data_IF_785605466946
#
_entry.id   IF_785605466946
#
_cell.length_a   1.000
_cell.length_b   1.000
_cell.length_c   1.000
_cell.angle_alpha   90.00
_cell.angle_beta   90.00
_cell.angle_gamma   90.00
#
_symmetry.space_group_name_H-M   'P 1'
#
loop_
_entity.id
_entity.type
_entity.pdbx_description
1 polymer ?
#
# COMPACT_ATOMS: atom_id res chain seq x y z
N UNK A 1 26.34 17.10 -1.09
CA UNK A 1 25.68 15.61 -0.77
C UNK A 1 27.14 15.05 -0.23
N UNK A 2 27.18 14.27 0.31
CA UNK A 2 28.45 13.37 1.02
C UNK A 2 27.83 11.66 0.37
N UNK A 3 28.91 11.84 -0.84
CA UNK A 3 28.74 10.54 -1.57
C UNK A 3 29.11 9.46 -0.46
N UNK A 4 27.73 8.85 0.29
CA UNK A 4 27.91 8.12 1.21
C UNK A 4 28.77 6.46 0.50
N UNK A 5 30.07 6.56 1.10
CA UNK A 5 31.05 5.44 0.18
C UNK A 5 30.21 4.04 0.70
N UNK A 6 29.85 3.15 -0.09
CA UNK A 6 29.00 1.78 -0.16
C UNK A 6 30.51 0.89 -0.03
N UNK A 7 30.24 0.43 1.61
CA UNK A 7 31.14 -1.15 1.76
C UNK A 7 30.79 -2.26 1.58
N UNK A 8 31.42 -2.94 1.20
CA UNK A 8 31.03 -4.63 1.08
C UNK A 8 30.80 -5.29 2.38
N UNK A 9 29.49 -5.54 2.63
CA UNK A 9 29.00 -6.11 3.72
C UNK A 9 27.93 -5.30 4.70
N UNK A 10 28.50 -4.23 4.44
CA UNK A 10 27.39 -2.89 4.90
C UNK A 10 25.84 -2.91 4.39
N UNK A 11 24.57 -3.41 5.45
CA UNK A 11 23.36 -3.27 4.64
C UNK A 11 22.76 -2.28 5.36
N UNK A 12 21.23 -1.73 5.06
CA UNK A 12 20.36 -0.80 6.01
C UNK A 12 20.73 0.77 5.40
N UNK A 13 21.26 0.95 3.89
CA UNK A 13 21.74 2.04 3.56
C UNK A 13 20.21 3.34 3.13
N UNK A 14 19.37 2.74 3.00
CA UNK A 14 17.87 2.98 2.70
C UNK A 14 17.82 3.36 3.91
N UNK A 15 17.40 2.33 4.59
CA UNK A 15 16.53 3.03 6.33
C UNK A 15 14.86 2.55 6.05
N UNK A 16 14.89 3.59 7.17
CA UNK A 16 13.25 3.09 6.94
C UNK A 16 12.36 4.08 6.27
N UNK A 17 11.24 3.90 5.54
CA UNK A 17 10.99 4.84 4.77
C UNK A 17 10.67 4.89 3.27
N UNK A 18 11.73 4.23 2.84
CA UNK A 18 12.19 3.83 1.57
C UNK A 18 11.91 2.52 0.86
N UNK A 19 11.38 2.83 -0.45
CA UNK A 19 11.32 1.84 -1.34
C UNK A 19 12.41 1.46 -1.93
N UNK A 20 13.02 0.59 -2.40
CA UNK A 20 14.18 -0.25 -2.96
C UNK A 20 14.27 -1.26 -3.75
N UNK A 21 14.25 -0.10 -5.18
CA UNK A 21 13.92 -1.30 -6.26
C UNK A 21 15.20 -2.35 -6.45
N UNK A 22 14.92 -3.13 -6.87
CA UNK A 22 15.76 -4.65 -6.94
C UNK A 22 16.05 -5.30 -8.68
N UNK A 23 16.45 -6.15 -8.98
CA UNK A 23 16.74 -6.71 -9.84
C UNK A 23 17.11 -8.13 -9.75
N UNK A 24 16.76 -9.29 -10.39
CA UNK A 24 17.76 -10.03 -9.96
C UNK A 24 17.66 -11.18 -11.61
N UNK A 25 18.78 -10.41 -12.24
CA UNK A 25 19.06 -10.54 -13.83
C UNK A 25 18.66 -12.10 -14.20
N UNK A 26 19.54 -13.03 -13.50
CA UNK A 26 19.10 -14.45 -13.75
C UNK A 26 17.74 -15.42 -13.74
N UNK A 27 16.62 -14.71 -12.84
CA UNK A 27 16.00 -14.93 -12.63
C UNK A 27 14.49 -14.55 -13.33
N UNK A 28 15.47 -13.49 -14.47
CA UNK A 28 14.09 -12.19 -14.95
C UNK A 28 13.44 -11.41 -14.10
N UNK A 29 13.51 -11.79 -12.51
CA UNK A 29 12.69 -10.52 -11.99
C UNK A 29 13.18 -8.99 -11.59
N UNK A 30 11.98 -8.39 -11.42
CA UNK A 30 12.41 -7.26 -11.12
C UNK A 30 11.21 -7.01 -9.53
N UNK A 31 12.16 -6.15 -9.20
CA UNK A 31 10.76 -5.86 -7.75
C UNK A 31 11.26 -4.73 -6.69
N UNK A 32 10.29 -4.38 -6.02
CA UNK A 32 10.30 -3.71 -4.88
C UNK A 32 10.06 -3.53 -3.55
N UNK A 33 10.85 -3.52 -2.41
CA UNK A 33 10.68 -3.65 -1.30
C UNK A 33 10.66 -2.48 -0.71
N UNK A 34 9.79 -2.14 0.72
CA UNK A 34 10.34 -1.29 1.70
C UNK A 34 9.50 -1.61 3.08
N UNK A 35 10.22 -1.06 3.75
CA UNK A 35 10.23 -0.73 5.38
C UNK A 35 9.90 0.11 5.54
N UNK A 36 8.20 0.58 6.25
CA UNK A 36 7.63 1.79 6.70
C UNK A 36 7.71 1.86 8.09
N UNK A 37 7.90 2.62 8.60
CA UNK A 37 8.16 3.03 10.16
C UNK A 37 7.73 4.78 10.85
N UNK A 38 8.66 5.23 11.11
CA UNK A 38 8.40 6.61 11.32
C UNK A 38 6.84 7.21 10.58
N UNK A 39 6.76 6.63 9.19
CA UNK A 39 5.26 7.35 8.14
C UNK A 39 4.30 6.87 8.54
N UNK A 40 4.83 5.80 9.01
CA UNK A 40 3.44 5.03 9.68
C UNK A 40 2.86 5.59 10.82
N UNK A 41 4.00 5.66 12.21
CA UNK A 41 3.59 6.04 13.53
C UNK A 41 2.70 7.83 13.08
N UNK A 42 2.90 8.33 11.92
CA UNK A 42 3.05 10.00 11.87
C UNK A 42 1.35 9.69 11.22
N UNK A 43 1.31 9.29 10.08
CA UNK A 43 -0.68 8.46 9.43
C UNK A 43 -1.32 7.75 10.23
N UNK A 44 -1.39 6.85 11.40
CA UNK A 44 -1.90 6.02 12.57
C UNK A 44 -2.26 7.03 13.35
N UNK A 45 -1.10 7.77 13.79
CA UNK A 45 -1.46 8.53 14.85
C UNK A 45 -2.27 9.82 15.10
N UNK A 46 -2.90 9.93 13.78
CA UNK A 46 -3.78 11.30 13.35
C UNK A 46 -5.21 10.95 14.26
N UNK A 47 -5.52 9.36 14.05
CA UNK A 47 -6.78 9.27 14.55
C UNK A 47 -6.74 7.46 15.56
N UNK A 48 -7.67 7.88 16.31
CA UNK A 48 -7.67 7.31 17.25
C UNK A 48 -8.29 5.76 16.88
N UNK A 49 -7.28 4.84 16.04
CA UNK A 49 -7.56 3.60 15.18
C UNK A 49 -7.41 2.32 16.04
N UNK A 50 -8.39 1.42 16.75
CA UNK A 50 -8.50 0.16 17.34
C UNK A 50 -7.20 -0.34 16.28
N UNK A 51 -6.20 -1.18 16.95
CA UNK A 51 -5.19 -1.92 16.64
C UNK A 51 -5.06 -3.27 15.35
N UNK A 52 -6.52 -3.47 14.87
CA UNK A 52 -6.94 -4.14 13.88
C UNK A 52 -6.92 -3.39 12.60
N UNK A 53 -7.52 -2.17 13.14
CA UNK A 53 -7.79 -1.20 11.69
C UNK A 53 -6.54 -0.27 11.35
N UNK A 54 -5.95 -0.24 12.50
CA UNK A 54 -4.47 0.79 12.41
C UNK A 54 -3.78 -0.66 11.48
N UNK A 55 -3.76 -1.53 11.88
CA UNK A 55 -2.67 -3.16 11.30
C UNK A 55 -3.24 -2.84 9.71
N UNK A 56 -4.19 -3.15 9.25
CA UNK A 56 -5.34 -2.85 8.04
C UNK A 56 -5.03 -1.73 7.19
N UNK A 57 -4.62 -1.12 7.88
CA UNK A 57 -4.17 0.84 6.94
C UNK A 57 -2.91 0.53 6.61
N UNK A 58 -2.23 0.32 7.39
CA UNK A 58 -0.74 -0.02 7.13
C UNK A 58 -0.35 -0.72 6.51
N UNK A 59 -1.06 -1.94 5.99
CA UNK A 59 -0.90 -3.39 5.17
C UNK A 59 -1.49 -2.32 3.74
N UNK A 60 -2.55 -1.42 3.69
CA UNK A 60 -3.02 -0.91 2.30
C UNK A 60 -1.81 0.69 2.00
N UNK A 61 -1.28 0.21 2.91
CA UNK A 61 -0.30 1.90 3.10
C UNK A 61 1.07 1.10 2.39
N UNK A 62 1.59 0.22 2.08
CA UNK A 62 2.92 -0.66 1.84
C UNK A 62 2.14 -1.10 0.51
N UNK A 63 1.14 -1.80 0.17
CA UNK A 63 0.97 -1.98 -1.09
C UNK A 63 0.60 -1.13 -2.23
N UNK A 64 0.37 0.07 -1.45
CA UNK A 64 -0.10 1.55 -2.04
C UNK A 64 1.79 1.94 -2.54
N UNK A 65 2.19 2.27 -1.78
CA UNK A 65 3.54 2.37 -2.20
C UNK A 65 4.03 1.45 -2.65
N UNK A 66 4.36 0.34 -2.99
CA UNK A 66 5.03 -0.77 -3.87
C UNK A 66 4.35 -0.96 -5.18
N UNK A 67 3.26 -0.56 -5.26
CA UNK A 67 2.97 -0.14 -6.77
C UNK A 67 2.45 1.02 -7.18
N UNK A 68 2.67 1.80 -6.32
CA UNK A 68 2.87 3.59 -6.29
C UNK A 68 4.09 3.52 -7.29
N UNK A 69 5.42 3.50 -6.87
CA UNK A 69 6.47 3.38 -7.06
C UNK A 69 6.73 2.16 -8.48
N UNK A 70 6.03 1.70 -8.60
CA UNK A 70 6.07 0.49 -9.29
C UNK A 70 5.97 0.98 -10.54
N UNK A 71 5.07 1.81 -11.00
CA UNK A 71 4.75 2.54 -11.88
C UNK A 71 5.70 3.75 -12.76
N UNK A 72 6.07 3.89 -13.87
CA UNK A 72 6.58 5.15 -14.46
C UNK A 72 5.61 6.00 -15.17
N UNK A 73 5.09 6.43 -14.42
CA UNK A 73 4.33 7.47 -14.72
C UNK A 73 4.53 8.43 -13.71
N UNK A 74 4.12 10.05 -13.90
CA UNK A 74 4.10 10.99 -13.30
C UNK A 74 2.81 11.16 -12.65
N UNK A 75 2.06 11.16 -11.94
CA UNK A 75 0.78 11.75 -11.20
C UNK A 75 0.30 10.28 -10.24
N UNK A 76 -0.79 9.73 -9.46
CA UNK A 76 -1.20 9.90 -8.50
C UNK A 76 -2.07 8.29 -9.05
N UNK A 77 -0.85 7.94 -7.53
CA UNK A 77 -1.99 5.85 -7.69
C UNK A 77 -2.77 5.74 -6.65
N UNK A 78 -4.06 5.66 -6.65
CA UNK A 78 -5.02 5.27 -5.59
C UNK A 78 -5.19 3.58 -5.08
N UNK A 79 -5.35 3.16 -4.27
CA UNK A 79 -5.79 1.86 -3.31
C UNK A 79 -7.27 2.59 -2.90
N UNK A 80 -7.99 2.01 -3.43
CA UNK A 80 -9.61 1.89 -2.39
C UNK A 80 -10.60 1.03 -2.22
N UNK A 81 -10.98 1.03 -1.08
CA UNK A 81 -11.87 -0.26 -0.72
C UNK A 81 -13.11 0.08 -0.41
N UNK A 82 -14.29 -0.15 -0.46
CA UNK A 82 -15.69 -0.42 -0.73
C UNK A 82 -16.32 -1.41 -0.32
N UNK A 83 -16.27 -1.88 0.64
CA UNK A 83 -17.08 -2.93 1.51
C UNK A 83 -18.24 -3.09 2.71
N UNK A 84 -18.42 -4.50 3.31
CA UNK A 84 -20.08 -3.93 3.93
C UNK A 84 -19.05 -4.71 5.60
N UNK A 85 -17.83 -4.86 5.75
CA UNK A 85 -17.10 -5.56 6.99
C UNK A 85 -17.12 -4.18 7.74
N UNK A 86 -16.61 -4.31 8.95
CA UNK A 86 -16.66 -3.30 10.11
C UNK A 86 -15.36 -1.76 9.47
N UNK A 87 -14.69 -2.50 8.78
CA UNK A 87 -14.04 -1.16 7.93
C UNK A 87 -14.73 -1.17 6.25
N UNK A 88 -15.53 -0.28 6.26
CA UNK A 88 -16.19 -0.07 5.14
C UNK A 88 -15.42 1.20 3.92
N UNK A 89 -14.51 1.19 4.36
CA UNK A 89 -13.56 1.79 3.55
C UNK A 89 -12.34 2.31 3.91
N UNK A 90 -11.03 1.69 2.61
CA UNK A 90 -9.94 1.73 3.19
C UNK A 90 -9.47 2.97 2.17
N UNK A 91 -8.81 4.40 2.13
CA UNK A 91 -8.21 5.09 0.81
C UNK A 91 -6.47 5.07 1.55
N UNK A 92 -5.54 4.97 0.37
CA UNK A 92 -4.42 5.14 0.30
C UNK A 92 -3.89 5.76 -0.77
N UNK A 93 -3.38 6.93 -0.72
CA UNK A 93 -3.15 7.67 -2.22
C UNK A 93 -1.08 7.97 -2.58
N UNK A 94 -0.96 7.53 -3.22
CA UNK A 94 0.83 7.47 -3.77
C UNK A 94 0.69 8.77 -4.64
N UNK A 95 1.17 9.84 -4.28
CA UNK A 95 1.63 10.90 -5.77
C UNK A 95 2.97 10.72 -5.86
N UNK A 96 3.47 10.71 -7.27
CA UNK A 96 4.73 10.68 -7.28
C UNK A 96 5.37 12.10 -7.21
N UNK A 97 6.91 12.22 -6.63
CA UNK A 97 7.78 11.18 -6.46
C UNK A 97 7.73 10.16 -5.47
N UNK A 98 7.12 10.78 -3.96
CA UNK A 98 7.18 10.10 -2.96
C UNK A 98 5.71 10.42 -1.78
N UNK A 99 5.06 11.18 -2.48
CA UNK A 99 4.27 11.62 -1.12
C UNK A 99 3.14 10.70 -0.77
N UNK A 100 2.76 9.69 0.09
CA UNK A 100 1.85 8.88 0.53
C UNK A 100 1.06 9.93 1.63
N UNK A 101 -0.52 9.34 1.41
CA UNK A 101 -1.48 9.51 2.59
C UNK A 101 -2.36 8.39 2.51
N UNK A 102 -2.92 8.37 3.48
CA UNK A 102 -3.95 7.44 4.11
C UNK A 102 -5.28 7.63 5.05
N UNK A 103 -6.57 7.04 5.08
CA UNK A 103 -7.52 7.47 5.69
C UNK A 103 -8.07 5.75 5.97
N UNK A 104 -8.76 5.79 6.73
CA UNK A 104 -9.84 4.37 7.16
C UNK A 104 -10.96 4.78 7.60
N UNK A 105 -12.34 4.51 7.45
CA UNK A 105 -13.50 4.58 7.98
C UNK A 105 -14.35 3.36 8.58
N UNK A 106 -14.75 3.00 9.13
CA UNK A 106 -14.58 1.93 10.14
C UNK A 106 -15.81 2.20 11.36
N UNK A 107 -16.51 1.59 11.27
CA UNK A 107 -17.71 1.79 12.74
C UNK A 107 -17.30 0.88 14.21
N UNK A 108 -16.68 1.88 14.92
CA UNK A 108 -16.50 1.08 16.20
C UNK A 108 -16.68 0.47 16.82
N UNK A 109 -18.15 -0.01 16.96
CA UNK A 109 -18.56 -1.18 17.74
C UNK A 109 -18.96 -2.51 16.94
N UNK A 110 -18.94 -2.17 15.77
CA UNK A 110 -18.93 -3.38 14.30
C UNK A 110 -17.09 -4.07 14.79
N UNK A 111 -15.96 -3.20 14.96
CA UNK A 111 -15.10 -3.36 14.97
C UNK A 111 -14.68 -3.95 16.92
N UNK A 112 -15.75 -3.17 17.49
CA UNK A 112 -15.53 -3.94 19.12
C UNK A 112 -16.01 -5.44 19.08
N UNK A 113 -16.98 -5.78 18.22
CA UNK A 113 -17.97 -6.69 18.38
C UNK A 113 -16.73 -8.12 17.27
N UNK A 114 -16.18 -7.86 16.56
CA UNK A 114 -14.85 -8.40 15.63
C UNK A 114 -14.07 -8.56 16.91
N UNK A 115 -13.85 -7.70 17.39
CA UNK A 115 -12.37 -8.33 18.66
C UNK A 115 -12.50 -9.24 19.17
N UNK A 116 -14.20 -9.14 19.63
CA UNK A 116 -14.19 -9.99 20.96
C UNK A 116 -14.63 -11.43 20.38
N UNK A 117 -14.99 -11.78 19.42
CA UNK A 117 -15.09 -12.92 18.51
C UNK A 117 -13.97 -13.42 17.83
N UNK A 118 -12.81 -12.42 18.14
CA UNK A 118 -11.63 -12.99 17.04
C UNK A 118 -11.55 -12.79 16.28
N UNK A 119 -12.18 -12.20 15.41
CA UNK A 119 -12.40 -11.51 13.74
C UNK A 119 -11.47 -10.53 13.11
N UNK A 120 -10.17 -10.42 13.84
CA UNK A 120 -9.25 -9.11 13.65
C UNK A 120 -8.50 -9.43 12.21
N UNK A 121 -8.70 -10.52 11.50
CA UNK A 121 -7.92 -10.50 10.32
C UNK A 121 -8.28 -9.12 9.16
N UNK A 122 -7.31 -9.16 8.64
CA UNK A 122 -7.56 -7.84 7.53
C UNK A 122 -9.19 -8.25 6.32
N UNK A 123 -9.05 -9.60 6.19
CA UNK A 123 -10.39 -10.08 5.53
C UNK A 123 -11.34 -9.97 6.11
N UNK A 124 -11.32 -10.23 7.48
CA UNK A 124 -12.72 -10.46 8.35
C UNK A 124 -13.36 -8.90 8.36
N UNK A 125 -12.44 -7.77 8.59
CA UNK A 125 -12.58 -6.52 9.13
C UNK A 125 -12.72 -5.79 7.09
N UNK A 126 -12.08 -6.23 6.52
CA UNK A 126 -13.31 -5.84 4.92
C UNK A 126 -14.48 -6.34 4.57
N UNK A 127 -14.49 -8.12 5.16
CA UNK A 127 -15.59 -8.21 4.66
C UNK A 127 -15.86 -8.95 3.12
N UNK A 128 -17.14 -8.22 2.74
CA UNK A 128 -17.08 -8.24 0.63
C UNK A 128 -17.22 -7.28 0.48
N UNK A 129 -16.90 -6.85 -0.95
CA UNK A 129 -16.67 -5.99 -2.04
C UNK A 129 -16.20 -5.92 -3.14
N UNK A 130 -15.53 -4.65 -3.32
CA UNK A 130 -14.59 -4.15 -3.78
C UNK A 130 -13.14 -3.29 -3.72
N UNK A 131 -12.07 -4.01 -4.31
CA UNK A 131 -10.85 -2.98 -4.56
C UNK A 131 -10.29 -2.47 -5.75
N UNK A 132 -10.71 -1.42 -6.01
CA UNK A 132 -10.09 -0.13 -6.62
C UNK A 132 -9.28 0.47 -6.55
N UNK A 133 -8.27 0.25 -7.91
CA UNK A 133 -7.01 0.43 -7.77
C UNK A 133 -6.90 1.65 -9.30
N UNK A 134 -6.56 2.94 -9.00
CA UNK A 134 -6.78 3.90 -9.42
C UNK A 134 -5.22 4.52 -10.19
N UNK A 135 -5.03 4.60 -11.49
CA UNK A 135 -3.61 5.37 -11.88
C UNK A 135 -4.38 6.59 -12.45
N UNK A 136 -4.00 7.75 -12.28
CA UNK A 136 -4.65 9.38 -12.56
C UNK A 136 -2.86 10.19 -12.94
N UNK A 137 -3.05 9.93 -14.33
CA UNK A 137 -1.48 10.76 -15.26
C UNK A 137 -1.90 12.13 -15.37
N UNK A 138 -3.07 12.99 -14.41
CA UNK A 138 -3.63 14.41 -14.28
C UNK A 138 -4.46 14.95 -15.50
N UNK A 139 -4.40 15.82 -15.63
CA UNK A 139 -6.17 16.62 -16.33
C UNK A 139 -6.31 15.88 -18.16
N UNK A 140 -4.56 15.75 -19.12
CA UNK A 140 -5.59 15.49 -20.03
C UNK A 140 -4.77 13.64 -20.39
N UNK A 141 -5.08 13.03 -19.51
CA UNK A 141 -5.18 11.64 -19.42
C UNK A 141 -6.26 10.80 -18.64
N UNK A 142 -6.67 10.26 -19.53
CA UNK A 142 -7.91 8.87 -18.85
C UNK A 142 -7.63 8.50 -17.75
N UNK A 143 -8.04 8.22 -17.07
CA UNK A 143 -8.05 7.71 -15.28
C UNK A 143 -8.23 6.22 -15.71
N UNK A 144 -7.30 5.57 -15.63
CA UNK A 144 -7.28 3.77 -15.58
C UNK A 144 -7.70 3.78 -14.15
N UNK A 145 -9.06 2.49 -14.28
CA UNK A 145 -9.07 1.80 -13.18
C UNK A 145 -9.64 0.73 -13.14
N UNK A 146 -8.82 -0.40 -12.61
CA UNK A 146 -9.01 -1.64 -11.93
C UNK A 146 -9.92 -1.64 -10.96
N UNK A 147 -10.94 -2.64 -10.77
CA UNK A 147 -11.11 -3.46 -9.94
C UNK A 147 -11.43 -4.59 -9.60
N UNK A 148 -10.91 -5.42 -8.46
CA UNK A 148 -10.86 -6.89 -7.76
C UNK A 148 -12.28 -6.78 -7.17
N UNK A 149 -12.85 -7.97 -6.68
CA UNK A 149 -13.63 -8.64 -5.72
C UNK A 149 -12.83 -8.96 -4.54
N UNK A 150 -13.39 -8.03 -2.98
CA UNK A 150 -13.09 -8.81 -2.09
C UNK A 150 -14.31 -9.63 -1.60
N UNK A 151 -13.93 -11.02 -1.42
CA UNK A 151 -14.66 -11.69 -1.16
C UNK A 151 -13.98 -12.85 0.17
N UNK A 152 -13.23 -12.14 1.30
CA UNK A 152 -12.60 -13.20 2.73
C UNK A 152 -11.33 -13.29 1.95
N UNK A 153 -10.49 -12.72 1.31
CA UNK A 153 -9.24 -12.20 0.62
C UNK A 153 -8.59 -11.23 1.15
N UNK A 154 -7.40 -11.40 1.61
CA UNK A 154 -6.18 -10.46 2.09
C UNK A 154 -6.21 -9.65 0.88
N UNK A 155 -6.01 -8.23 1.15
CA UNK A 155 -5.12 -7.54 0.18
C UNK A 155 -3.37 -7.81 -0.71
N UNK A 156 -3.06 -8.92 0.14
CA UNK A 156 -1.61 -9.72 -1.31
C UNK A 156 -2.64 -10.40 -2.07
N UNK A 157 -3.92 -10.87 -1.93
CA UNK A 157 -4.59 -11.98 -3.16
C UNK A 157 -5.07 -11.05 -3.61
N UNK A 158 -5.74 -10.24 -3.21
CA UNK A 158 -6.13 -8.92 -4.05
C UNK A 158 -5.42 -8.01 -5.11
N UNK A 159 -4.26 -8.26 -4.83
CA UNK A 159 -3.15 -7.21 -5.63
C UNK A 159 -2.39 -8.18 -6.32
N UNK A 160 -2.52 -9.51 -5.96
CA UNK A 160 -2.15 -10.71 -6.67
C UNK A 160 -2.74 -10.60 -8.23
N UNK A 161 -4.49 -10.92 -8.04
CA UNK A 161 -5.32 -11.08 -8.93
C UNK A 161 -6.01 -9.88 -9.31
N UNK A 162 -4.89 -8.72 -8.95
CA UNK A 162 -5.36 -7.39 -9.65
C UNK A 162 -4.48 -7.43 -10.79
N UNK A 163 -2.81 -7.80 -10.82
CA UNK A 163 -1.97 -8.00 -11.63
C UNK A 163 -1.94 -9.32 -12.49
N UNK A 164 -2.38 -10.16 -11.96
CA UNK A 164 -2.81 -11.54 -12.98
C UNK A 164 -3.91 -11.24 -14.21
N UNK A 165 -5.26 -10.54 -13.69
CA UNK A 165 -5.89 -10.15 -14.51
C UNK A 165 -5.88 -8.68 -15.26
N UNK A 166 -5.28 -7.86 -14.96
CA UNK A 166 -5.81 -6.53 -15.47
C UNK A 166 -4.08 -6.24 -16.17
N UNK A 167 -2.93 -6.44 -15.77
CA UNK A 167 -1.51 -6.59 -16.22
C UNK A 167 -1.13 -7.00 -16.98
N UNK A 168 -1.39 -8.81 -16.45
CA UNK A 168 -0.95 -10.31 -17.18
C UNK A 168 0.65 -10.04 -17.00
N UNK A 169 0.76 -9.61 -15.77
CA UNK A 169 2.41 -9.87 -15.24
C UNK A 169 2.29 -10.57 -14.31
N UNK A 170 3.33 -11.81 -14.21
CA UNK A 170 3.13 -12.74 -12.93
C UNK A 170 3.98 -12.19 -12.00
N UNK A 171 3.38 -11.87 -10.36
CA UNK A 171 3.67 -11.09 -9.66
C UNK A 171 2.89 -11.58 -8.39
N UNK A 172 4.09 -11.60 -7.25
CA UNK A 172 3.98 -12.08 -5.89
C UNK A 172 4.20 -11.27 -5.14
N UNK A 173 3.20 -10.72 -4.33
CA UNK A 173 3.79 -10.02 -3.17
C UNK A 173 3.44 -10.36 -1.27
N UNK A 174 4.25 -9.83 -0.74
CA UNK A 174 4.54 -10.28 0.82
C UNK A 174 4.23 -9.21 1.48
N UNK A 175 3.88 -9.21 2.03
CA UNK A 175 3.49 -8.25 3.37
C UNK A 175 3.33 -8.37 5.38
N UNK A 176 3.96 -8.05 5.95
CA UNK A 176 3.70 -7.58 7.26
C UNK A 176 3.46 -6.36 7.99
N UNK A 177 3.13 -6.88 9.01
CA UNK A 177 3.04 -5.44 10.02
C UNK A 177 2.50 -5.65 11.24
N UNK A 178 3.18 -5.28 11.95
CA UNK A 178 3.59 -5.20 13.68
C UNK A 178 3.42 -3.74 14.49
N UNK A 179 3.11 -3.73 15.51
CA UNK A 179 3.99 -2.90 16.61
C UNK A 179 4.77 -3.66 17.47
N UNK A 180 6.28 -2.91 17.20
CA UNK A 180 7.68 -2.96 17.53
C UNK A 180 7.91 -2.60 19.36
N UNK A 181 7.64 -3.00 20.51
CA UNK A 181 7.54 -2.44 21.47
C UNK A 181 9.30 -2.68 21.92
N UNK A 182 9.96 -1.33 22.19
CA UNK A 182 11.25 -0.88 22.68
C UNK A 182 11.37 -0.86 23.94
N UNK A 183 12.16 -1.87 24.85
CA UNK A 183 12.35 -1.46 26.72
C UNK A 183 13.28 -0.37 26.37
N UNK A 184 13.01 0.53 27.40
CA UNK A 184 14.46 1.18 27.86
C UNK A 184 13.16 2.44 27.90
N UNK A 185 14.15 4.01 28.45
CA UNK A 185 14.11 5.32 28.56
C UNK A 185 14.25 5.57 27.16
N UNK A 186 12.99 6.21 26.62
CA UNK A 186 12.28 6.32 25.32
C UNK A 186 12.07 5.72 24.69
N UNK A 187 11.69 4.05 24.85
CA UNK A 187 11.30 3.18 24.27
C UNK A 187 9.93 3.09 24.28
N UNK A 188 9.40 3.35 23.15
CA UNK A 188 7.56 3.16 22.62
C UNK A 188 7.16 1.80 21.80
N UNK A 189 6.09 2.39 21.78
CA UNK A 189 5.25 1.57 20.95
C UNK A 189 5.21 1.77 19.32
N UNK A 190 6.00 1.59 18.77
CA UNK A 190 6.08 2.29 17.13
C UNK A 190 5.58 1.05 16.38
N UNK A 191 4.92 1.49 15.36
CA UNK A 191 4.18 0.71 14.14
C UNK A 191 5.72 0.73 13.37
N UNK A 192 5.64 -1.02 12.45
CA UNK A 192 6.38 -1.50 11.74
C UNK A 192 5.55 -2.09 10.29
N UNK A 193 5.71 -1.79 9.52
CA UNK A 193 5.12 -2.53 8.33
C UNK A 193 6.37 -2.47 7.01
N UNK A 194 6.30 -3.80 6.36
CA UNK A 194 7.23 -4.30 5.22
C UNK A 194 6.51 -5.24 4.53
N UNK A 195 7.12 -5.15 3.30
CA UNK A 195 6.35 -5.64 2.11
C UNK A 195 7.43 -5.60 0.72
N UNK A 196 7.20 -6.93 0.23
CA UNK A 196 8.03 -7.30 -1.01
C UNK A 196 7.46 -7.32 -2.61
N UNK A 197 7.44 -6.91 -2.83
CA UNK A 197 6.68 -7.26 -4.72
C UNK A 197 7.62 -7.70 -5.40
N UNK A 198 7.25 -8.92 -6.17
CA UNK A 198 8.18 -9.09 -7.28
C UNK A 198 7.72 -9.60 -8.22
N UNK A 199 8.30 -9.09 -9.78
CA UNK A 199 7.64 -9.60 -10.65
C UNK A 199 7.82 -10.01 -11.68
N UNK A 200 7.84 -11.39 -12.70
CA UNK A 200 8.53 -11.71 -13.48
C UNK A 200 8.16 -11.03 -14.96
N UNK A 201 9.43 -10.71 -15.68
CA UNK A 201 9.45 -9.98 -17.01
C UNK A 201 10.27 -10.62 -17.34
N UNK A 202 10.14 -11.91 -17.94
CA UNK A 202 11.17 -12.76 -19.53
C UNK A 202 11.07 -11.68 -20.53
N UNK A 203 13.10 -11.80 -20.85
CA UNK A 203 12.60 -10.87 -22.31
C UNK A 203 11.80 -11.64 -23.43
N UNK A 204 12.18 -13.06 -23.17
CA UNK A 204 11.19 -13.79 -24.69
C UNK A 204 9.73 -14.00 -24.36
N UNK A 205 8.77 -13.81 -25.20
CA UNK A 205 7.54 -13.79 -25.17
C UNK A 205 6.88 -15.32 -24.79
N UNK A 206 7.78 -16.20 -24.83
CA UNK A 206 7.18 -17.82 -24.85
C UNK A 206 7.50 -18.11 -23.48
N UNK A 207 8.20 -17.43 -22.57
CA UNK A 207 8.67 -17.73 -21.05
C UNK A 207 7.10 -16.76 -20.48
N UNK A 208 6.76 -15.80 -21.22
CA UNK A 208 5.74 -15.37 -20.43
C UNK A 208 4.67 -16.37 -20.08
N UNK A 209 3.87 -17.22 -21.36
CA UNK A 209 2.71 -17.82 -21.80
C UNK A 209 2.63 -18.98 -20.46
N UNK A 210 1.27 -18.52 -20.76
CA UNK A 210 0.55 -19.14 -19.35
C UNK A 210 0.09 -20.59 -20.22
N UNK A 211 0.36 -21.94 -19.97
CA UNK A 211 -0.28 -22.94 -20.41
C UNK A 211 -1.65 -22.92 -20.66
N UNK A 212 -2.40 -22.86 -22.27
CA UNK A 212 -3.76 -22.59 -22.35
C UNK A 212 -4.08 -23.83 -22.38
N UNK A 213 -3.35 -25.02 -22.38
CA UNK A 213 -4.18 -26.28 -22.47
C UNK A 213 -3.79 -27.62 -21.37
N UNK A 214 -4.80 -28.15 -21.43
CA UNK A 214 -4.83 -29.00 -20.53
C UNK A 214 -3.46 -30.24 -20.91
N UNK A 215 -2.59 -30.69 -20.44
CA UNK A 215 -1.79 -32.02 -20.96
C UNK A 215 -2.38 -33.29 -20.81
N UNK A 216 -3.89 -33.48 -21.62
CA UNK A 216 -4.54 -34.57 -21.68
C UNK A 216 -5.10 -34.81 -20.47
N UNK A 217 -5.62 -36.23 -21.06
CA UNK A 217 -6.60 -36.87 -19.98
C UNK A 217 -6.08 -37.82 -19.10
N UNK A 218 -4.83 -37.71 -18.67
CA UNK A 218 -3.86 -38.13 -17.89
C UNK A 218 -3.03 -36.89 -16.73
N UNK A 219 -3.08 -35.61 -17.38
CA UNK A 219 -2.76 -34.56 -16.61
C UNK A 219 -3.82 -33.87 -15.40
N UNK A 220 -3.87 -34.60 -14.09
CA UNK A 220 -4.41 -34.58 -13.13
C UNK A 220 -3.93 -32.50 -12.65
N UNK A 221 -3.20 -31.88 -13.21
CA UNK A 221 -2.71 -30.71 -13.00
C UNK A 221 -4.29 -29.58 -13.26
N UNK A 222 -4.54 -28.69 -12.77
CA UNK A 222 -5.88 -27.69 -13.26
C UNK A 222 -4.94 -26.75 -14.07
N UNK A 223 -5.48 -26.30 -15.19
CA UNK A 223 -4.81 -25.59 -16.33
C UNK A 223 -4.31 -23.87 -15.22
N UNK A 224 -2.77 -24.36 -15.18
CA UNK A 224 -2.10 -23.60 -14.03
C UNK A 224 -2.51 -21.75 -15.11
N UNK A 225 -2.96 -20.95 -13.98
CA UNK A 225 -3.08 -19.38 -14.68
C UNK A 225 -1.70 -19.11 -14.30
N UNK A 226 -0.47 -19.54 -13.98
CA UNK A 226 0.96 -19.06 -13.41
C UNK A 226 2.04 -19.54 -14.72
N UNK A 227 3.27 -18.53 -15.49
CA UNK A 227 4.02 -19.36 -16.50
C UNK A 227 4.65 -20.62 -16.06
N UNK A 228 4.58 -22.01 -16.50
CA UNK A 228 5.36 -22.54 -16.25
C UNK A 228 6.63 -22.51 -16.49
N UNK A 229 7.40 -21.89 -16.07
CA UNK A 229 8.67 -21.59 -15.62
C UNK A 229 9.66 -21.67 -14.88
N UNK A 230 10.97 -22.64 -14.70
CA UNK A 230 11.53 -22.64 -13.80
C UNK A 230 12.01 -21.71 -12.84
N UNK A 231 12.02 -20.55 -13.77
CA UNK A 231 12.92 -19.06 -12.75
C UNK A 231 11.37 -18.48 -12.12
N UNK A 232 10.57 -18.76 -12.55
CA UNK A 232 9.04 -18.16 -11.66
C UNK A 232 9.25 -19.14 -10.57
N UNK A 233 9.09 -20.66 -10.67
CA UNK A 233 9.10 -21.41 -9.34
C UNK A 233 10.11 -21.04 -8.48
N UNK A 234 11.06 -21.07 -8.72
CA UNK A 234 12.62 -20.74 -8.13
C UNK A 234 12.02 -19.36 -7.05
N UNK A 235 11.87 -18.09 -7.93
CA UNK A 235 11.31 -17.29 -7.01
C UNK A 235 10.35 -17.40 -6.10
N UNK A 236 8.89 -18.39 -6.62
CA UNK A 236 8.41 -18.42 -5.71
C UNK A 236 8.72 -19.36 -4.25
N UNK A 237 9.30 -19.92 -4.40
CA UNK A 237 9.92 -20.88 -3.62
C UNK A 237 11.03 -19.94 -2.52
N UNK A 238 11.65 -19.39 -3.22
CA UNK A 238 12.88 -18.14 -2.19
C UNK A 238 12.05 -17.13 -1.68
N UNK A 239 10.96 -16.82 -1.91
CA UNK A 239 10.20 -15.39 -1.69
C UNK A 239 8.46 -15.86 -0.76
N UNK A 240 8.46 -17.30 -0.80
CA UNK A 240 7.80 -18.02 -0.04
C UNK A 240 8.68 -18.16 1.58
N UNK A 241 9.89 -18.12 1.34
CA UNK A 241 10.82 -18.54 3.14
C UNK A 241 10.40 -17.45 3.33
N UNK A 242 10.47 -16.14 3.10
CA UNK A 242 10.14 -14.95 3.79
C UNK A 242 9.43 -14.96 5.17
N UNK A 243 10.07 -14.74 6.40
CA UNK A 243 9.41 -14.61 7.68
C UNK A 243 8.86 -13.59 7.82
N UNK A 244 7.36 -13.65 8.21
CA UNK A 244 6.68 -12.39 8.77
C UNK A 244 7.22 -11.03 9.15
N UNK A 245 8.42 -11.57 10.21
CA UNK A 245 9.71 -10.88 11.10
C UNK A 245 10.71 -10.12 10.37
N UNK A 246 11.01 -10.89 9.33
CA UNK A 246 12.34 -10.28 8.65
C UNK A 246 11.53 -9.22 7.89
N UNK A 247 10.66 -8.99 7.47
CA UNK A 247 10.12 -7.95 6.42
C UNK A 247 9.66 -6.62 7.41
N UNK A 248 9.55 -6.71 8.76
CA UNK A 248 9.48 -5.59 9.82
C UNK A 248 10.80 -5.44 10.58
N UNK A 249 11.58 -6.42 10.92
CA UNK A 249 12.98 -6.21 11.65
C UNK A 249 13.95 -5.21 11.30
N UNK A 250 14.30 -4.10 11.81
CA UNK A 250 14.98 -2.99 11.99
C UNK A 250 16.60 -3.30 11.46
N UNK A 251 16.56 -4.36 11.96
CA UNK A 251 18.25 -5.43 12.11
C UNK A 251 18.74 -5.44 10.54
N UNK A 252 17.35 -6.62 10.09
CA UNK A 252 17.37 -6.99 8.65
C UNK A 252 17.46 -6.11 7.64
N UNK A 253 16.85 -4.93 7.56
CA UNK A 253 16.51 -3.67 6.68
C UNK A 253 16.68 -4.90 4.80
N UNK A 254 15.79 -3.26 3.99
CA UNK A 254 15.82 -3.91 2.91
C UNK A 254 17.00 -4.71 2.15
N UNK A 255 17.70 -4.06 2.27
CA UNK A 255 19.24 -4.71 1.47
C UNK A 255 20.02 -6.12 1.87
N UNK A 256 19.73 -6.35 2.82
CA UNK A 256 19.75 -7.84 3.36
C UNK A 256 19.23 -8.76 3.52
N UNK A 257 17.99 -8.61 3.34
CA UNK A 257 16.67 -8.94 2.94
C UNK A 257 16.71 -9.59 1.58
N UNK A 258 17.30 -8.68 0.65
CA UNK A 258 17.01 -9.51 -0.72
C UNK A 258 18.82 -9.85 -1.25
N UNK A 259 19.38 -9.58 -0.40
CA UNK A 259 21.04 -10.47 -0.51
C UNK A 259 20.29 -12.22 0.76
N UNK A 260 19.60 -12.27 1.30
CA UNK A 260 19.26 -13.73 1.99
C UNK A 260 18.48 -14.07 0.66
N UNK A 261 17.67 -13.67 0.33
CA UNK A 261 17.16 -14.30 -0.95
C UNK A 261 17.64 -15.13 -2.09
N UNK A 262 18.60 -13.84 -2.57
CA UNK A 262 18.65 -13.87 -3.63
C UNK A 262 20.94 -14.05 -4.15
N UNK A 263 21.34 -14.24 -2.94
CA UNK A 263 22.94 -14.34 -2.85
C UNK A 263 23.42 -14.87 -4.17
N UNK A 264 22.81 -16.51 -3.92
CA UNK A 264 23.50 -17.43 -5.08
C UNK A 264 22.89 -16.67 -6.28
N UNK A 265 22.49 -15.86 -6.29
CA UNK A 265 21.69 -15.68 -8.30
C UNK A 265 22.14 -14.09 -8.79
N UNK A 266 22.59 -13.61 -7.38
CA UNK A 266 23.41 -12.05 -7.59
C UNK A 266 21.73 -10.93 -7.31
N UNK A 267 21.71 -10.31 -6.64
CA UNK A 267 20.66 -9.41 -6.77
C UNK A 267 21.54 -8.40 -6.82
N UNK A 268 20.52 -7.54 -8.06
CA UNK A 268 21.01 -5.65 -7.62
C UNK A 268 19.90 -5.07 -7.54
N UNK A 269 20.52 -3.96 -6.22
CA UNK A 269 19.99 -3.04 -5.52
C UNK A 269 19.94 -1.90 -6.79
N UNK A 270 19.22 -0.95 -6.14
CA UNK A 270 19.06 0.41 -6.83
C UNK A 270 18.59 1.19 -5.61
N UNK A 271 18.61 2.78 -6.10
CA UNK A 271 18.71 3.67 -5.19
C UNK A 271 17.74 4.29 -4.54
N UNK A 272 17.21 4.19 -3.55
CA UNK A 272 16.19 4.20 -2.62
C UNK A 272 14.81 5.44 -3.03
N UNK A 273 13.67 5.32 -3.08
CA UNK A 273 13.04 6.27 -2.90
C UNK A 273 12.09 7.00 -2.02
N UNK A 274 13.00 7.83 -0.92
CA UNK A 274 12.07 8.19 0.43
C UNK A 274 10.51 8.21 0.05
N UNK A 275 9.93 7.69 1.06
CA UNK A 275 8.38 8.26 0.97
C UNK A 275 7.85 9.00 2.16
N UNK A 276 7.56 9.90 1.97
CA UNK A 276 6.76 11.10 3.22
C UNK A 276 5.46 11.00 3.19
N UNK A 277 4.68 11.02 4.48
CA UNK A 277 3.50 11.92 4.71
C UNK A 277 3.27 13.03 4.05
N UNK A 278 2.62 13.56 2.96
CA UNK A 278 2.33 15.14 2.43
C UNK A 278 0.54 14.82 1.91
N UNK A 279 0.03 14.87 3.09
CA UNK A 279 -1.44 15.64 2.58
C UNK A 279 -1.13 16.84 1.76
N UNK A 280 -2.20 16.39 0.16
CA UNK A 280 -2.07 17.66 -0.81
C UNK A 280 -3.38 18.26 -0.32
N UNK A 281 -3.92 18.82 0.39
CA UNK A 281 -5.04 19.82 1.83
C UNK A 281 -4.66 20.87 1.71
N UNK A 282 -5.49 22.10 1.10
CA UNK A 282 -5.06 23.40 0.95
C UNK A 282 -6.14 24.43 1.47
N UNK A 283 -5.91 25.26 1.76
CA UNK A 283 -6.93 26.44 2.04
C UNK A 283 -7.89 26.74 0.51
N UNK A 284 -7.54 26.86 -0.36
CA UNK A 284 -7.77 27.05 -1.76
C UNK A 284 -8.83 25.79 -1.93
N UNK A 285 -8.07 24.79 -2.09
CA UNK A 285 -9.04 23.46 -2.40
C UNK A 285 -10.39 23.58 -1.05
N UNK A 286 -10.17 23.49 0.03
CA UNK A 286 -11.60 23.35 1.32
C UNK A 286 -12.23 24.57 0.81
N UNK A 287 -11.74 25.96 0.23
CA UNK A 287 -12.76 26.89 -0.07
C UNK A 287 -13.53 26.37 -1.22
N UNK A 288 -12.73 25.84 -2.10
CA UNK A 288 -13.73 25.53 -3.53
C UNK A 288 -14.85 24.26 -3.39
N UNK A 289 -14.40 23.90 -2.34
CA UNK A 289 -15.71 22.50 -1.53
C UNK A 289 -16.56 23.37 -1.17
N UNK A 290 -16.01 24.27 -0.32
CA UNK A 290 -17.10 24.71 0.19
C UNK A 290 -18.63 25.96 -0.84
N UNK A 291 -17.90 26.52 -1.46
CA UNK A 291 -18.12 27.17 -2.38
C UNK A 291 -19.36 26.36 -3.51
N UNK A 292 -19.15 25.24 -3.59
CA UNK A 292 -19.85 24.16 -4.07
C UNK A 292 -21.24 23.56 -3.24
N UNK A 293 -21.41 24.06 -1.90
CA UNK A 293 -22.33 23.60 -1.12
C UNK A 293 -23.60 24.74 -1.63
N UNK A 294 -24.75 24.24 -1.10
CA UNK A 294 -25.80 25.26 -0.69
C UNK A 294 -26.10 26.22 0.28
N UNK A 295 -27.08 27.36 -0.05
CA UNK A 295 -26.80 27.79 1.13
C UNK A 295 -27.47 27.14 2.27
N UNK A 296 -28.28 25.90 1.97
CA UNK A 296 -28.48 25.07 3.12
C UNK A 296 -27.67 24.53 4.05
N UNK A 297 -26.50 23.55 3.60
CA UNK A 297 -25.83 22.97 3.56
C UNK A 297 -25.37 23.58 4.22
N UNK A 298 -24.37 25.02 3.89
CA UNK A 298 -23.38 25.72 4.71
C UNK A 298 -24.30 26.14 6.00
N UNK A 299 -25.44 26.51 6.19
CA UNK A 299 -26.14 26.84 7.40
C UNK A 299 -26.16 25.90 8.12
N UNK A 300 -26.58 24.31 8.34
CA UNK A 300 -26.39 23.19 8.86
C UNK A 300 -25.13 22.68 9.34
N UNK A 301 -23.96 23.31 8.55
CA UNK A 301 -22.54 22.91 8.69
C UNK A 301 -22.44 24.13 9.45
N UNK A 302 -23.02 25.48 9.89
CA UNK A 302 -22.42 26.10 10.91
C UNK A 302 -22.61 26.24 12.48
N UNK A 303 -21.39 26.26 12.90
CA UNK A 303 -21.74 26.36 14.54
C UNK A 303 -21.57 27.62 14.85
N UNK A 304 -22.23 28.29 15.87
CA UNK A 304 -21.32 29.82 16.47
C UNK A 304 -20.84 30.92 15.00
N UNK A 305 -21.35 30.95 14.03
CA UNK A 305 -21.05 31.79 12.78
C UNK A 305 -19.71 31.08 12.30
N UNK A 306 -19.56 29.92 12.81
CA UNK A 306 -18.19 28.95 11.67
C UNK A 306 -18.57 27.99 11.51
N UNK A 307 -17.18 27.90 10.43
CA UNK A 307 -17.58 26.58 9.75
C UNK A 307 -16.18 25.47 9.97
N UNK A 308 -16.20 24.49 10.87
CA UNK A 308 -14.62 23.61 10.59
C UNK A 308 -15.10 22.28 10.10
N UNK A 309 -13.81 22.42 9.15
CA UNK A 309 -13.71 21.27 8.45
C UNK A 309 -12.36 20.96 8.66
N UNK A 310 -12.27 19.73 9.24
CA UNK A 310 -11.51 18.42 9.16
C UNK A 310 -10.80 18.04 8.37
N UNK A 311 -9.54 18.04 7.66
CA UNK A 311 -8.97 17.00 6.35
C UNK A 311 -8.92 15.87 7.05
N UNK A 312 -9.56 14.81 6.81
CA UNK A 312 -9.91 13.75 7.62
C UNK A 312 -8.36 12.43 6.89
N UNK A 313 -7.52 12.88 5.95
CA UNK A 313 -6.80 12.48 5.31
C UNK A 313 -4.96 12.80 6.70
N UNK A 314 -5.31 14.44 7.21
CA UNK A 314 -4.03 14.65 7.37
C UNK A 314 -4.56 14.98 9.12
N UNK A 315 -5.76 15.38 9.45
CA UNK A 315 -6.26 16.08 10.59
C UNK A 315 -6.35 17.17 10.88
N UNK A 316 -5.93 18.01 9.86
CA UNK A 316 -5.59 19.52 9.85
C UNK A 316 -6.91 19.91 9.72
N UNK A 317 -7.39 21.11 10.85
CA UNK A 317 -8.48 21.51 11.05
C UNK A 317 -8.43 23.39 10.35
N UNK A 318 -9.27 23.24 9.67
CA UNK A 318 -9.78 24.61 8.81
C UNK A 318 -11.20 25.05 9.54
N UNK A 319 -10.71 26.71 9.78
CA UNK A 319 -12.27 27.30 10.09
C UNK A 319 -11.87 28.56 9.83
N UNK A 320 -13.26 28.62 9.00
CA UNK A 320 -13.80 29.92 8.17
C UNK A 320 -15.41 30.47 8.83
N UNK A 321 -15.60 31.93 8.47
CA UNK A 321 -16.90 32.81 8.46
C UNK A 321 -17.74 32.27 7.72
N UNK A 322 -18.69 31.54 8.38
CA UNK A 322 -19.99 31.65 7.50
C UNK A 322 -20.61 32.39 6.53
N UNK A 323 -20.10 33.74 6.58
CA UNK A 323 -20.31 35.08 5.83
C UNK A 323 -19.65 35.39 4.55
N UNK A 324 -18.50 34.61 4.56
CA UNK A 324 -17.42 34.47 3.16
C UNK A 324 -18.07 33.39 2.38
N UNK A 325 -18.74 31.99 2.63
CA UNK A 325 -19.80 31.43 1.91
C UNK A 325 -21.11 31.53 1.26
N UNK A 326 -22.05 32.31 2.56
CA UNK A 326 -23.40 32.34 1.79
C UNK A 326 -23.68 34.16 1.21
N UNK A 327 -24.39 33.95 0.08
CA UNK A 327 -24.54 35.06 -0.88
C UNK A 327 -24.88 36.27 0.38
N UNK A 328 -24.36 37.49 0.09
CA UNK A 328 -25.22 38.64 0.81
C UNK A 328 -26.75 38.42 -0.14
N UNK A 329 -27.59 39.04 0.47
CA UNK A 329 -28.98 39.14 0.58
C UNK A 329 -29.35 40.63 -0.22
#
# INVERSE_FOLDING_TARGET
>A
MAETELKLGEFGFAGDDHVVPFAVEPLDVRGRTVQLGPLLDQILGRHDYPEPVARLLAEACVVTVLLGTSLKFEGKFILQTRTDGPVDMLVADFTTPHSLRAYARFDADRVAEATKAGMTAPEDLLGTGVLALTIDQGAHTQRYQGIVELNGISLEEAARTYFRQSEQIPTDLRLSVAKLVRPGEGGGEHWRAGGLLAQFLPDSPERRRVADIHGGDGDLREISVQPDDNAWQELLALVATIEPTELIDPTVGAERLLYRLFHEHGVRVYEGVHVADQCSCSDGKIRGILKGFSAEEIKESTEDGRIRVNCEFCSKAYEYESSEFVPAE
#
